data_IF_298025219596
#
_entry.id   IF_298025219596
#
_cell.length_a   1.000
_cell.length_b   1.000
_cell.length_c   1.000
_cell.angle_alpha   90.00
_cell.angle_beta   90.00
_cell.angle_gamma   90.00
#
_symmetry.space_group_name_H-M   'P 1'
#
loop_
_entity.id
_entity.type
_entity.pdbx_description
1 polymer ?
#
# COMPACT_ATOMS: atom_id res chain seq x y z
N UNK A 1 4.34 -33.67 -9.55
CA UNK A 1 3.06 -33.19 -9.41
C UNK A 1 4.42 -31.74 -9.27
N UNK A 2 3.85 -30.72 -9.88
CA UNK A 2 4.74 -28.80 -9.73
C UNK A 2 3.82 -28.43 -8.78
N UNK A 3 4.02 -27.97 -7.80
CA UNK A 3 4.09 -27.35 -6.84
C UNK A 3 3.70 -25.59 -7.59
N UNK A 4 2.97 -25.19 -8.36
CA UNK A 4 2.17 -24.27 -8.46
C UNK A 4 2.77 -23.39 -7.40
N UNK A 5 4.06 -22.96 -7.22
CA UNK A 5 3.76 -21.37 -6.31
C UNK A 5 3.12 -20.41 -6.49
N UNK A 6 2.34 -19.76 -6.24
CA UNK A 6 1.45 -18.80 -6.27
C UNK A 6 2.47 -17.50 -6.37
N UNK A 7 2.33 -16.90 -7.36
CA UNK A 7 2.79 -15.48 -8.03
C UNK A 7 2.90 -14.69 -6.72
N UNK A 8 4.15 -14.27 -6.22
CA UNK A 8 4.22 -13.55 -5.04
C UNK A 8 3.74 -11.73 -5.43
N UNK A 9 2.62 -11.50 -5.19
CA UNK A 9 2.34 -9.95 -5.54
C UNK A 9 3.43 -8.82 -4.76
N UNK A 10 3.61 -8.09 -5.77
CA UNK A 10 4.50 -7.02 -5.42
C UNK A 10 4.36 -6.13 -4.19
N UNK A 11 3.12 -6.08 -3.42
CA UNK A 11 2.37 -5.61 -2.44
C UNK A 11 2.71 -6.49 -0.66
N UNK A 12 2.43 -7.48 -1.72
CA UNK A 12 3.03 -8.67 -0.53
C UNK A 12 4.38 -8.77 0.33
N UNK A 13 5.33 -8.48 -1.13
CA UNK A 13 6.78 -8.19 -0.80
C UNK A 13 7.07 -6.99 -0.72
N UNK A 14 6.58 -5.98 -0.72
CA UNK A 14 6.63 -4.35 0.23
C UNK A 14 6.31 -4.87 1.77
N UNK A 15 4.95 -5.30 2.21
CA UNK A 15 4.53 -5.21 3.57
C UNK A 15 5.69 -6.61 4.08
N UNK A 16 6.18 -7.50 3.40
CA UNK A 16 7.58 -8.58 3.67
C UNK A 16 8.61 -7.83 4.27
N UNK A 17 8.83 -6.82 3.47
CA UNK A 17 9.70 -5.91 3.41
C UNK A 17 10.40 -5.20 4.60
N UNK A 18 9.07 -4.12 4.60
CA UNK A 18 8.72 -3.38 5.85
C UNK A 18 8.93 -4.21 7.34
N UNK A 19 8.09 -5.52 7.81
CA UNK A 19 7.73 -6.16 8.76
C UNK A 19 9.24 -6.16 8.92
N UNK A 20 9.95 -7.24 7.87
CA UNK A 20 11.77 -7.02 8.37
C UNK A 20 12.02 -6.29 8.62
N UNK A 21 12.41 -4.47 8.38
CA UNK A 21 13.04 -3.41 8.65
C UNK A 21 12.62 -3.48 9.94
N UNK A 22 11.33 -3.21 10.20
CA UNK A 22 10.27 -2.80 11.87
C UNK A 22 10.72 -4.18 12.77
N UNK A 23 11.29 -5.29 12.71
CA UNK A 23 12.03 -6.13 13.72
C UNK A 23 13.30 -6.21 13.26
N UNK A 24 13.84 -5.41 13.36
CA UNK A 24 15.86 -5.30 13.11
C UNK A 24 16.05 -5.81 12.14
N UNK A 25 15.67 -6.33 11.27
CA UNK A 25 16.14 -7.11 10.12
C UNK A 25 16.40 -8.89 10.50
N UNK A 26 15.40 -9.39 11.52
CA UNK A 26 15.49 -10.40 12.12
C UNK A 26 14.49 -11.55 11.73
N UNK A 27 13.98 -12.51 10.53
CA UNK A 27 13.37 -13.11 10.46
C UNK A 27 12.47 -14.08 11.27
N UNK A 28 12.88 -14.15 12.29
CA UNK A 28 12.79 -15.02 13.66
C UNK A 28 11.52 -14.09 14.14
N UNK A 29 12.01 -12.84 14.56
CA UNK A 29 11.18 -11.43 15.38
C UNK A 29 10.13 -11.61 14.42
N UNK A 30 10.10 -11.46 13.34
CA UNK A 30 8.61 -11.79 12.58
C UNK A 30 8.05 -12.86 12.44
N UNK A 31 8.33 -13.65 12.82
CA UNK A 31 7.27 -14.72 12.96
C UNK A 31 7.05 -15.02 14.21
N UNK A 32 7.94 -14.27 15.55
CA UNK A 32 7.32 -14.25 17.10
C UNK A 32 6.65 -13.16 17.26
N UNK A 33 6.42 -11.76 15.77
CA UNK A 33 5.85 -10.48 16.64
C UNK A 33 4.63 -10.87 17.01
N UNK A 34 3.97 -10.82 18.12
CA UNK A 34 2.77 -10.72 18.92
C UNK A 34 1.56 -9.56 18.71
N UNK A 35 1.80 -8.70 17.73
CA UNK A 35 1.30 -7.38 17.76
C UNK A 35 -0.14 -7.91 16.25
N UNK A 36 -0.88 -8.76 16.95
CA UNK A 36 -1.87 -9.11 16.33
C UNK A 36 -2.63 -8.05 15.46
N UNK A 37 -3.19 -7.14 16.30
CA UNK A 37 -3.88 -5.73 15.66
C UNK A 37 -3.18 -5.10 14.89
N UNK A 38 -1.88 -5.45 14.18
CA UNK A 38 -0.80 -4.64 12.90
C UNK A 38 -2.32 -4.93 12.41
N UNK A 39 -2.38 -4.03 11.49
CA UNK A 39 -2.98 -4.44 10.07
C UNK A 39 -2.37 -5.39 8.59
N UNK A 40 -0.79 -5.65 9.54
CA UNK A 40 0.11 -6.16 8.30
C UNK A 40 0.16 -7.10 8.61
N UNK A 41 -0.03 -7.77 10.15
CA UNK A 41 0.23 -9.12 10.67
C UNK A 41 -0.27 -10.12 9.50
N UNK A 42 -1.26 -10.52 9.29
CA UNK A 42 -2.02 -11.13 8.02
C UNK A 42 -0.89 -11.82 7.02
N UNK A 43 -0.18 -10.70 6.32
CA UNK A 43 0.29 -10.91 5.03
C UNK A 43 2.11 -10.62 5.76
N UNK A 44 2.67 -10.60 6.78
CA UNK A 44 3.73 -10.92 7.28
C UNK A 44 4.91 -11.89 6.92
N UNK A 45 4.40 -12.84 6.66
CA UNK A 45 5.01 -14.28 6.43
C UNK A 45 4.16 -14.77 5.06
N UNK A 46 5.31 -15.55 4.31
CA UNK A 46 4.44 -15.81 2.78
C UNK A 46 3.83 -16.78 2.74
N UNK A 47 3.34 -17.40 3.50
CA UNK A 47 2.49 -18.70 3.69
C UNK A 47 1.22 -18.48 4.30
N UNK A 48 1.10 -16.85 4.69
CA UNK A 48 -0.20 -16.56 5.44
C UNK A 48 -0.91 -15.91 5.09
N UNK A 49 -1.36 -16.15 3.44
CA UNK A 49 -2.25 -15.11 2.68
C UNK A 49 -3.16 -16.42 1.54
N UNK A 50 -4.30 -16.55 2.01
CA UNK A 50 -4.88 -17.78 0.80
C UNK A 50 -5.07 -17.12 -0.89
N UNK A 51 -4.55 -17.63 -1.77
CA UNK A 51 -4.24 -17.30 -2.54
C UNK A 51 -5.08 -16.38 -4.16
N UNK A 52 -6.31 -16.38 -3.53
CA UNK A 52 -6.98 -16.01 -4.73
C UNK A 52 -7.94 -14.77 -4.68
N UNK A 53 -8.20 -14.16 -3.35
CA UNK A 53 -8.88 -13.13 -3.04
C UNK A 53 -8.28 -11.69 -2.64
N UNK A 54 -6.61 -11.68 -2.57
CA UNK A 54 -5.97 -9.97 -2.17
C UNK A 54 -5.33 -9.27 -2.58
N UNK A 55 -5.69 -9.26 -3.67
CA UNK A 55 -4.87 -7.92 -4.36
C UNK A 55 -5.69 -6.56 -3.81
N UNK A 56 -6.77 -6.43 -3.35
CA UNK A 56 -7.61 -5.60 -3.03
C UNK A 56 -6.92 -5.10 -1.04
N UNK A 57 -7.10 -6.47 -0.59
CA UNK A 57 -6.87 -6.92 0.73
C UNK A 57 -5.62 -5.94 1.52
N UNK A 58 -4.08 -6.52 0.59
CA UNK A 58 -2.87 -5.83 1.20
C UNK A 58 -2.74 -4.40 1.06
N UNK A 59 -3.71 -3.90 0.22
CA UNK A 59 -3.52 -2.71 -0.02
C UNK A 59 -4.65 -1.53 1.21
N UNK A 60 -5.33 -2.41 0.99
CA UNK A 60 -6.21 -1.41 2.13
C UNK A 60 -5.92 -1.72 4.15
N UNK A 61 -4.99 -2.95 4.17
CA UNK A 61 -4.11 -3.25 5.13
C UNK A 61 -2.55 -1.93 5.02
N UNK A 62 -2.12 -2.08 4.29
CA UNK A 62 -1.06 -1.02 4.30
C UNK A 62 -1.69 0.66 4.44
N UNK A 63 -3.26 0.66 3.91
CA UNK A 63 -3.93 1.93 3.71
C UNK A 63 -4.14 2.06 5.01
N UNK A 64 -4.34 1.31 5.90
CA UNK A 64 -4.84 0.83 7.78
C UNK A 64 -3.37 1.10 8.32
N UNK A 65 -2.07 0.50 7.72
CA UNK A 65 -1.29 0.73 8.48
C UNK A 65 -0.68 2.14 8.72
N UNK A 66 -0.80 3.08 7.72
CA UNK A 66 -0.14 4.54 6.96
C UNK A 66 -0.94 5.17 8.13
N UNK A 67 -2.37 4.40 8.34
CA UNK A 67 -2.98 6.06 9.24
C UNK A 67 -2.61 5.58 10.67
N UNK A 68 -2.24 4.37 10.97
CA UNK A 68 -2.32 4.56 12.27
C UNK A 68 -0.64 4.82 12.42
N UNK A 69 0.17 4.69 11.67
CA UNK A 69 1.98 4.77 12.13
C UNK A 69 1.81 6.33 11.80
N UNK A 70 1.28 7.22 10.87
CA UNK A 70 1.16 8.69 10.77
C UNK A 70 0.60 9.46 11.45
N UNK A 71 -0.80 8.84 11.96
CA UNK A 71 -1.99 9.42 12.81
C UNK A 71 -2.72 9.58 11.84
N UNK A 72 -2.91 10.57 10.88
CA UNK A 72 -4.45 10.85 10.01
C UNK A 72 -4.16 10.56 8.64
N UNK A 73 -5.14 11.20 7.76
CA UNK A 73 -4.98 10.93 6.55
C UNK A 73 -3.70 12.43 6.11
N UNK A 74 -3.96 13.18 6.25
CA UNK A 74 -3.09 14.09 6.19
C UNK A 74 -1.72 13.85 6.06
N UNK A 75 -1.70 13.63 7.32
CA UNK A 75 0.31 13.08 7.96
C UNK A 75 0.18 12.08 6.93
N UNK A 76 -0.61 11.34 7.15
CA UNK A 76 0.16 10.11 5.43
C UNK A 76 -0.02 10.40 4.30
N UNK A 77 -0.28 11.86 4.28
CA UNK A 77 -0.11 12.60 2.63
C UNK A 77 1.14 13.44 2.77
N UNK A 78 1.60 13.63 3.39
CA UNK A 78 2.73 14.94 3.63
C UNK A 78 3.99 13.65 4.48
N UNK A 79 3.90 12.56 4.72
CA UNK A 79 4.96 11.27 4.83
C UNK A 79 6.27 11.66 3.67
N UNK A 80 7.37 11.83 4.09
CA UNK A 80 8.62 12.20 3.38
C UNK A 80 9.36 10.98 3.50
N UNK A 81 8.95 9.94 4.36
CA UNK A 81 9.53 8.31 3.84
C UNK A 81 9.96 7.80 2.72
N UNK A 82 10.05 8.61 1.78
CA UNK A 82 9.83 7.70 0.62
C UNK A 82 10.97 7.02 0.11
N UNK A 83 12.56 7.43 0.48
CA UNK A 83 13.53 6.07 0.73
C UNK A 83 13.60 5.56 1.93
N UNK A 84 12.71 5.80 2.71
CA UNK A 84 13.22 4.64 4.18
C UNK A 84 12.17 3.86 4.47
N UNK A 85 10.88 4.12 3.68
CA UNK A 85 9.59 2.78 3.57
C UNK A 85 9.86 2.52 2.83
N UNK A 86 9.45 0.82 2.64
CA UNK A 86 8.95 0.06 1.64
C UNK A 86 7.76 0.08 1.79
N UNK A 87 7.08 0.40 2.03
CA UNK A 87 5.54 0.89 2.02
C UNK A 87 4.82 2.06 1.20
N UNK A 88 5.77 2.93 1.19
CA UNK A 88 5.38 4.13 1.02
C UNK A 88 4.66 4.44 -0.21
N UNK A 89 5.25 3.43 -1.29
CA UNK A 89 4.37 3.84 -2.49
C UNK A 89 3.19 3.16 -2.37
N UNK A 90 2.64 2.38 -1.78
CA UNK A 90 1.23 2.45 -1.33
C UNK A 90 0.76 2.49 -0.18
N UNK A 91 1.07 3.70 0.32
CA UNK A 91 0.23 4.10 1.35
C UNK A 91 -0.66 4.71 1.48
N UNK A 92 -1.48 5.02 -0.10
CA UNK A 92 -2.74 5.29 -0.40
C UNK A 92 -4.09 4.41 -0.37
N UNK A 93 -3.09 2.82 -0.09
CA UNK A 93 -4.14 2.06 -0.53
C UNK A 93 -4.26 1.37 -2.52
N UNK A 94 -3.97 1.92 -2.81
CA UNK A 94 -3.65 2.01 -4.52
C UNK A 94 -2.37 1.76 -4.80
N UNK A 95 -2.12 0.47 -6.10
CA UNK A 95 -0.90 0.77 -7.10
C UNK A 95 -0.47 2.26 -6.89
N UNK A 96 0.42 2.19 -7.31
CA UNK A 96 1.50 3.50 -8.24
C UNK A 96 1.37 3.75 -9.14
N UNK A 97 1.13 3.05 -10.29
CA UNK A 97 0.62 3.12 -11.43
C UNK A 97 -1.17 3.86 -11.79
N UNK A 98 -1.52 3.36 -10.68
CA UNK A 98 -3.07 3.71 -10.23
C UNK A 98 -3.25 5.22 -9.90
N UNK A 99 -2.35 5.37 -8.90
CA UNK A 99 -2.01 6.75 -8.34
C UNK A 99 -1.52 7.85 -9.33
N UNK A 100 -0.41 7.33 -9.75
CA UNK A 100 -0.39 8.47 -11.14
C UNK A 100 -1.28 8.67 -12.00
N UNK A 101 -1.85 7.54 -12.62
CA UNK A 101 -3.12 7.87 -13.52
C UNK A 101 -4.23 8.50 -13.05
N UNK A 102 -4.65 8.68 -11.54
CA UNK A 102 -5.69 9.25 -11.08
C UNK A 102 -5.37 10.67 -10.22
N UNK A 103 -4.16 11.02 -9.96
CA UNK A 103 -3.38 12.10 -10.05
C UNK A 103 -2.91 12.69 -10.93
N UNK A 104 -2.71 13.06 -12.05
CA UNK A 104 -3.25 13.36 -13.31
C UNK A 104 -4.33 13.95 -13.79
N UNK A 105 -5.43 12.56 -13.74
CA UNK A 105 -6.64 13.16 -14.42
C UNK A 105 -7.40 14.36 -13.23
N UNK A 106 -6.91 14.23 -12.09
CA UNK A 106 -7.52 14.87 -10.73
C UNK A 106 -6.92 16.32 -11.26
N UNK A 107 -5.52 16.53 -11.29
CA UNK A 107 -5.05 17.96 -11.10
C UNK A 107 -5.06 18.36 -12.74
N UNK A 108 -5.10 17.45 -13.92
CA UNK A 108 -5.46 18.43 -15.29
C UNK A 108 -6.79 19.72 -15.30
N UNK A 109 -6.17 20.68 -15.31
CA UNK A 109 -6.99 21.80 -15.97
C UNK A 109 -8.26 20.94 -16.45
N UNK A 110 -9.61 21.44 -15.91
CA UNK A 110 -10.83 21.32 -16.41
C UNK A 110 -11.37 22.53 -17.01
N UNK A 111 -11.68 22.09 -18.71
CA UNK A 111 -12.49 23.33 -19.12
C UNK A 111 -13.52 23.39 -18.84
N UNK A 112 -13.79 24.84 -18.03
CA UNK A 112 -15.13 25.12 -17.33
C UNK A 112 -16.07 25.25 -18.55
N UNK A 113 -16.33 24.98 -19.06
CA UNK A 113 -17.87 25.12 -20.24
C UNK A 113 -18.88 26.28 -19.72
N UNK A 114 -18.62 27.12 -19.58
CA UNK A 114 -19.49 28.26 -19.02
C UNK A 114 -20.98 28.58 -19.54
N UNK A 115 -22.02 27.48 -19.88
CA UNK A 115 -23.20 27.53 -20.77
C UNK A 115 -23.46 29.21 -20.51
N UNK A 116 -23.68 29.61 -22.39
CA UNK A 116 -23.86 31.08 -22.75
C UNK A 116 -22.45 31.84 -22.84
N UNK A 117 -21.55 31.48 -22.99
CA UNK A 117 -20.21 32.19 -23.42
C UNK A 117 -19.52 31.38 -24.46
N UNK A 118 -20.14 30.47 -24.89
CA UNK A 118 -19.59 30.09 -26.91
C UNK A 118 -19.67 30.93 -28.22
N UNK A 119 -18.61 31.70 -28.22
CA UNK A 119 -17.93 32.47 -29.41
C UNK A 119 -19.04 31.98 -30.58
N UNK A 120 -19.85 32.56 -30.98
CA UNK A 120 -20.63 32.28 -32.72
C UNK A 120 -19.63 32.39 -33.27
#
# INVERSE_FOLDING_TARGET
MTVVFPEETKVARAVRRFCLDCQGAAPSLVRECAEEACPLHPWRLPDAAPLHEVHGRVLRAVRRHCLICAGDRKEARSCDAKDSCSLWEYRFGVHPVTYKRVSIRVRAPKELFLPGFGKE
#
